data_IF_317085087862
#
_entry.id   IF_317085087862
#
_cell.length_a   1.000
_cell.length_b   1.000
_cell.length_c   1.000
_cell.angle_alpha   90.00
_cell.angle_beta   90.00
_cell.angle_gamma   90.00
#
_symmetry.space_group_name_H-M   'P 1'
#
loop_
_entity.id
_entity.type
_entity.pdbx_description
1 polymer ?
#
# COMPACT_ATOMS: atom_id res chain seq x y z
N UNK A 1 -1.89 13.67 -0.68
CA UNK A 1 -3.11 13.28 -0.37
C UNK A 1 -3.55 12.64 -1.94
N UNK A 2 -3.74 11.41 -1.63
CA UNK A 2 -4.55 10.39 -2.60
C UNK A 2 -5.67 9.67 -2.27
N UNK A 3 -6.78 9.69 -1.56
CA UNK A 3 -8.00 9.07 -1.51
C UNK A 3 -7.99 7.49 -2.33
N UNK A 4 -8.93 7.13 -2.04
CA UNK A 4 -8.88 5.60 -3.09
C UNK A 4 -9.22 6.08 -4.46
N UNK A 5 -9.77 6.42 -4.86
CA UNK A 5 -9.66 6.89 -6.55
C UNK A 5 -8.23 6.86 -7.03
N UNK A 6 -7.88 7.63 -6.60
CA UNK A 6 -6.03 7.99 -7.51
C UNK A 6 -5.36 6.50 -6.32
N UNK A 7 -5.74 6.14 -5.32
CA UNK A 7 -5.27 4.51 -5.18
C UNK A 7 -5.37 3.61 -5.73
N UNK A 8 -6.84 3.34 -6.55
CA UNK A 8 -7.33 2.60 -7.22
C UNK A 8 -6.63 2.58 -8.60
N UNK A 9 -6.44 4.18 -9.50
CA UNK A 9 -5.85 4.02 -10.19
C UNK A 9 -4.12 3.96 -10.46
N UNK A 10 -3.72 3.78 -9.50
CA UNK A 10 -2.04 3.33 -9.24
C UNK A 10 -2.20 1.99 -9.28
N UNK A 11 -3.22 1.06 -8.53
CA UNK A 11 -3.09 -0.38 -8.31
C UNK A 11 -3.84 -0.85 -9.58
N UNK A 12 -4.05 -0.16 -10.46
CA UNK A 12 -4.93 -0.89 -11.53
C UNK A 12 -6.39 -1.73 -11.06
N UNK A 13 -7.25 -1.04 -10.06
CA UNK A 13 -8.35 -1.42 -9.44
C UNK A 13 -9.74 -0.67 -9.85
N UNK A 14 -10.25 -1.42 -9.68
CA UNK A 14 -11.68 -0.17 -9.31
C UNK A 14 -11.32 0.61 -8.05
N UNK A 15 -12.39 1.50 -7.50
CA UNK A 15 -12.41 2.49 -6.56
C UNK A 15 -12.95 1.59 -5.35
N UNK A 16 -14.23 0.81 -6.02
CA UNK A 16 -15.07 -0.29 -5.30
C UNK A 16 -14.29 -1.45 -4.32
N UNK A 17 -13.38 -1.90 -5.49
CA UNK A 17 -12.25 -2.88 -4.70
C UNK A 17 -11.08 -2.33 -3.86
N UNK A 18 -10.84 -1.51 -4.07
CA UNK A 18 -9.75 -0.56 -2.88
C UNK A 18 -10.60 -0.15 -1.85
N UNK A 19 -11.98 0.23 -1.36
CA UNK A 19 -12.59 0.70 -0.42
C UNK A 19 -13.15 -0.77 0.02
N UNK A 20 -13.58 -1.92 -0.65
CA UNK A 20 -13.57 -3.17 0.23
C UNK A 20 -12.82 -3.80 0.71
N UNK A 21 -11.57 -3.75 -0.09
CA UNK A 21 -10.56 -4.01 0.79
C UNK A 21 -10.36 -3.09 1.77
N UNK A 22 -9.81 -2.32 2.35
CA UNK A 22 -10.31 -1.62 3.40
C UNK A 22 -10.98 -1.56 4.36
N UNK A 23 -12.26 -1.77 3.53
CA UNK A 23 -13.63 -1.91 5.16
C UNK A 23 -13.17 -3.37 5.21
N UNK A 24 -12.79 -4.64 4.42
CA UNK A 24 -12.30 -5.57 5.09
C UNK A 24 -11.41 -6.01 6.31
N UNK A 25 -10.38 -5.20 6.14
CA UNK A 25 -9.23 -4.96 6.95
C UNK A 25 -9.61 -3.83 8.05
N UNK A 26 -10.20 -3.21 8.23
CA UNK A 26 -10.51 -2.71 9.20
C UNK A 26 -11.23 -3.87 10.11
N UNK A 27 -12.15 -4.10 9.76
CA UNK A 27 -14.20 -4.70 10.19
C UNK A 27 -13.10 -6.25 10.43
N UNK A 28 -12.54 -7.16 9.79
CA UNK A 28 -12.68 -8.73 10.04
C UNK A 28 -11.25 -8.85 9.87
N UNK A 29 -10.29 -8.15 10.08
CA UNK A 29 -8.51 -8.42 10.13
C UNK A 29 -8.36 -7.90 11.85
N UNK A 30 -8.29 -6.37 11.60
CA UNK A 30 -8.00 -5.43 12.45
C UNK A 30 -8.84 -5.16 13.77
N UNK A 31 -10.11 -5.44 13.12
CA UNK A 31 -11.58 -4.92 14.13
C UNK A 31 -10.97 -3.51 14.62
N UNK A 32 -10.45 -2.65 14.15
CA UNK A 32 -10.31 -1.39 14.28
C UNK A 32 -10.28 -0.51 12.99
N UNK A 33 -11.05 0.87 13.46
CA UNK A 33 -10.86 2.20 12.24
C UNK A 33 -9.63 2.31 11.76
N UNK A 34 -9.08 2.43 10.99
CA UNK A 34 -7.49 3.14 10.20
C UNK A 34 -8.18 4.43 9.72
N UNK A 35 -9.45 4.79 9.34
CA UNK A 35 -9.84 6.33 8.64
C UNK A 35 -10.92 6.82 9.22
N UNK A 36 -10.83 7.84 9.37
CA UNK A 36 -11.44 8.67 10.02
C UNK A 36 -12.05 10.20 9.39
N UNK A 37 -13.57 10.16 9.09
CA UNK A 37 -13.88 11.80 8.07
C UNK A 37 -13.58 12.71 9.14
N UNK A 38 -12.83 13.78 8.49
CA UNK A 38 -12.93 15.39 9.02
C UNK A 38 -13.57 16.07 7.89
N UNK A 39 -14.62 15.81 7.81
CA UNK A 39 -15.19 16.69 7.04
C UNK A 39 -15.63 16.44 5.54
N UNK A 40 -14.80 16.86 4.57
CA UNK A 40 -14.71 15.96 3.20
C UNK A 40 -13.54 15.58 3.16
N UNK A 41 -12.73 15.38 4.08
CA UNK A 41 -11.52 14.97 3.67
C UNK A 41 -11.31 13.40 4.83
N UNK A 42 -10.43 12.61 4.33
CA UNK A 42 -10.22 11.81 5.15
C UNK A 42 -8.83 11.41 5.67
N UNK A 43 -8.87 11.55 6.94
CA UNK A 43 -7.51 11.28 7.36
C UNK A 43 -7.03 9.62 8.09
N UNK A 44 -6.00 9.78 9.03
CA UNK A 44 -5.64 8.22 9.26
C UNK A 44 -6.34 8.47 10.95
N UNK A 45 -6.50 7.68 11.66
CA UNK A 45 -6.54 6.98 12.76
C UNK A 45 -5.37 7.30 14.00
N UNK A 46 -5.24 7.44 14.64
CA UNK A 46 -3.42 6.80 15.37
C UNK A 46 -3.26 5.24 14.79
N UNK A 47 -4.03 4.62 14.83
CA UNK A 47 -3.95 2.90 14.51
C UNK A 47 -3.56 2.80 12.87
N UNK A 48 -4.10 3.91 12.46
CA UNK A 48 -4.34 3.64 10.33
C UNK A 48 -2.95 3.87 10.55
N UNK A 49 -1.99 5.06 11.44
CA UNK A 49 -0.29 5.82 11.45
C UNK A 49 0.41 4.85 11.65
N UNK A 50 -0.02 4.19 12.89
CA UNK A 50 0.58 2.95 13.08
C UNK A 50 1.03 1.90 12.28
N UNK A 51 -0.33 1.32 11.85
CA UNK A 51 -0.22 0.79 10.47
C UNK A 51 0.53 0.65 9.78
N UNK A 52 0.62 1.90 8.98
CA UNK A 52 1.32 2.30 7.69
C UNK A 52 2.52 2.73 7.76
N UNK A 53 3.12 2.60 8.88
CA UNK A 53 4.72 2.24 9.04
C UNK A 53 5.16 1.19 9.18
N UNK A 54 4.09 0.27 9.82
CA UNK A 54 4.63 -1.21 9.47
C UNK A 54 4.17 -1.83 8.18
N UNK A 55 3.22 -1.15 7.21
CA UNK A 55 2.97 -1.64 5.93
C UNK A 55 3.66 -1.24 5.17
N UNK A 56 4.35 0.07 5.47
CA UNK A 56 5.79 0.27 4.42
C UNK A 56 7.17 -0.17 4.56
N UNK A 57 7.14 -0.57 5.64
CA UNK A 57 8.29 -1.60 6.00
C UNK A 57 8.12 -3.20 5.40
N UNK A 58 7.15 -3.98 5.72
CA UNK A 58 6.58 -5.11 4.96
C UNK A 58 6.73 -5.09 3.79
N UNK A 59 6.14 -3.29 2.60
CA UNK A 59 6.31 -3.51 1.31
C UNK A 59 8.04 -3.89 1.11
N UNK A 60 8.52 -2.76 1.91
CA UNK A 60 10.45 -2.78 1.61
C UNK A 60 10.80 -4.13 1.84
N UNK A 61 10.76 -5.16 2.97
CA UNK A 61 11.02 -6.21 2.74
C UNK A 61 10.78 -6.85 1.93
N UNK A 62 9.80 -7.27 1.11
CA UNK A 62 8.99 -7.77 0.09
C UNK A 62 9.86 -7.57 -1.00
N UNK A 63 9.98 -6.16 -1.36
CA UNK A 63 10.40 -5.45 -2.18
C UNK A 63 12.20 -6.34 -2.08
N UNK A 64 13.10 -6.28 -1.33
CA UNK A 64 14.28 -7.03 -0.82
C UNK A 64 14.45 -8.32 -1.54
N UNK A 65 13.50 -9.11 -0.93
CA UNK A 65 13.58 -10.26 -0.89
C UNK A 65 12.93 -10.76 -2.14
N UNK A 66 12.18 -10.48 -2.78
CA UNK A 66 11.75 -10.53 -4.41
C UNK A 66 11.95 -9.97 -5.12
N UNK A 67 12.32 -9.15 -5.02
CA UNK A 67 13.58 -8.21 -6.63
C UNK A 67 14.64 -8.75 -6.87
N UNK A 68 15.77 -9.62 -6.23
CA UNK A 68 16.75 -9.65 -6.78
C UNK A 68 16.23 -11.72 -6.93
N UNK A 69 15.15 -12.37 -6.42
CA UNK A 69 15.08 -13.37 -7.20
C UNK A 69 14.40 -13.32 -8.73
N UNK A 70 13.46 -12.28 -8.57
CA UNK A 70 12.55 -12.08 -10.31
C UNK A 70 13.87 -11.50 -11.70
N UNK A 71 14.66 -11.49 -10.85
CA UNK A 71 15.37 -10.53 -12.25
C UNK A 71 16.90 -11.74 -12.73
N UNK A 72 16.09 -12.28 -14.04
CA UNK A 72 16.92 -12.75 -14.61
C UNK A 72 18.46 -12.93 -14.51
N UNK A 73 19.39 -13.34 -14.03
CA UNK A 73 20.80 -12.88 -14.15
C UNK A 73 21.19 -12.08 -15.41
N UNK A 74 20.94 -11.20 -15.16
CA UNK A 74 21.69 -9.77 -16.06
C UNK A 74 23.11 -9.93 -15.75
N UNK A 75 24.03 -10.74 -16.47
CA UNK A 75 25.35 -10.85 -16.43
C UNK A 75 25.76 -9.94 -17.88
N UNK A 76 25.88 -8.50 -17.42
CA UNK A 76 26.49 -7.34 -18.55
C UNK A 76 26.64 -6.21 -18.12
N UNK A 77 27.83 -5.89 -18.10
CA UNK A 77 28.44 -4.52 -17.79
C UNK A 77 27.56 -3.53 -18.80
N UNK A 78 26.83 -2.65 -17.95
CA UNK A 78 26.44 -1.47 -18.27
C UNK A 78 27.43 -0.46 -18.27
N UNK A 79 27.65 -0.34 -19.23
CA UNK A 79 28.69 1.14 -19.51
C UNK A 79 27.47 1.84 -19.53
N UNK A 80 27.30 3.05 -18.64
CA UNK A 80 26.80 4.82 -18.87
C UNK A 80 27.86 5.34 -19.49
N UNK A 81 27.54 6.16 -20.21
CA UNK A 81 28.61 7.01 -21.55
C UNK A 81 27.86 7.95 -21.81
#
# INVERSE_FOLDING_TARGET
>A
HGGCPRAAEALKRTQSAVSMQMKRLEEDVLQRSLFERDGRQTRLTAEGQGLLGYARRILKLHGEVFNPLRRPQMVGSVRVG
#
